data_IF_637539253460
#
_entry.id   IF_637539253460
#
_cell.length_a   1.000
_cell.length_b   1.000
_cell.length_c   1.000
_cell.angle_alpha   90.00
_cell.angle_beta   90.00
_cell.angle_gamma   90.00
#
_symmetry.space_group_name_H-M   'P 1'
#
loop_
_entity.id
_entity.type
_entity.pdbx_description
1 polymer ?
#
# COMPACT_ATOMS: atom_id res chain seq x y z
N UNK A 1 -10.97 -5.40 19.47
CA UNK A 1 -11.52 -4.56 18.36
C UNK A 1 -10.39 -4.60 17.40
N UNK A 2 -9.27 -4.22 17.66
CA UNK A 2 -7.91 -4.04 17.08
C UNK A 2 -7.61 -5.88 16.00
N UNK A 3 -7.49 -6.86 16.95
CA UNK A 3 -7.59 -7.82 16.20
C UNK A 3 -7.92 -8.66 15.28
N UNK A 4 -8.91 -8.27 15.03
CA UNK A 4 -10.05 -9.43 14.02
C UNK A 4 -9.27 -8.15 12.32
N UNK A 5 -9.19 -6.83 12.61
CA UNK A 5 -8.92 -6.26 11.67
C UNK A 5 -7.51 -7.12 10.80
N UNK A 6 -6.48 -7.11 11.63
CA UNK A 6 -5.17 -7.87 11.77
C UNK A 6 -5.37 -8.85 10.85
N UNK A 7 -6.03 -10.12 11.43
CA UNK A 7 -5.99 -11.39 11.09
C UNK A 7 -6.70 -11.27 9.91
N UNK A 8 -7.84 -10.79 9.54
CA UNK A 8 -8.47 -10.30 8.24
C UNK A 8 -7.87 -9.82 6.81
N UNK A 9 -6.76 -8.70 7.25
CA UNK A 9 -6.04 -8.18 6.38
C UNK A 9 -4.96 -9.62 6.02
N UNK A 10 -4.11 -9.87 6.68
CA UNK A 10 -3.38 -10.91 7.03
C UNK A 10 -3.74 -11.97 6.13
N UNK A 11 -4.82 -12.47 6.38
CA UNK A 11 -5.25 -13.72 5.25
C UNK A 11 -5.53 -13.24 3.92
N UNK A 12 -5.91 -12.07 3.29
CA UNK A 12 -6.70 -11.93 2.11
C UNK A 12 -5.66 -11.53 1.15
N UNK A 13 -4.42 -11.07 2.05
CA UNK A 13 -3.71 -10.22 0.74
C UNK A 13 -2.37 -10.69 0.42
N UNK A 14 -2.56 -12.41 1.44
CA UNK A 14 -1.46 -13.08 0.11
C UNK A 14 -0.18 -13.09 0.33
N UNK A 15 0.68 -11.93 0.88
CA UNK A 15 1.30 -11.39 0.96
C UNK A 15 2.08 -10.78 2.55
N UNK A 16 3.23 -10.98 3.21
CA UNK A 16 2.44 -11.02 4.36
C UNK A 16 2.45 -9.25 4.81
N UNK A 17 1.99 -8.34 4.51
CA UNK A 17 1.99 -7.20 4.61
C UNK A 17 1.20 -6.60 5.77
N UNK A 18 2.42 -6.11 7.28
CA UNK A 18 1.77 -6.06 8.62
C UNK A 18 1.12 -5.04 8.44
N UNK A 19 0.10 -4.00 7.90
CA UNK A 19 -0.11 -2.57 8.14
C UNK A 19 0.76 -1.98 9.47
N UNK A 20 1.75 -1.06 9.42
CA UNK A 20 1.94 -0.34 10.41
C UNK A 20 1.46 1.16 10.64
N UNK A 21 0.88 1.31 12.23
CA UNK A 21 0.28 2.65 12.07
C UNK A 21 1.40 3.86 12.23
N UNK A 22 1.51 5.11 11.91
CA UNK A 22 2.35 6.09 12.03
C UNK A 22 3.80 5.33 13.62
N UNK A 23 2.67 5.54 14.68
CA UNK A 23 3.54 5.42 15.99
C UNK A 23 4.50 3.86 16.00
N UNK A 24 4.01 2.95 15.14
CA UNK A 24 4.84 1.83 14.88
C UNK A 24 5.84 1.70 13.83
N UNK A 25 5.84 2.93 12.70
CA UNK A 25 6.43 3.09 11.81
C UNK A 25 7.65 4.02 12.39
N UNK A 26 7.40 5.08 13.44
CA UNK A 26 8.09 6.12 14.05
C UNK A 26 9.02 5.22 15.22
N UNK A 27 8.34 4.41 15.83
CA UNK A 27 9.27 3.35 16.57
C UNK A 27 10.30 2.53 15.75
N UNK A 28 10.34 1.55 14.82
CA UNK A 28 10.82 0.91 13.60
C UNK A 28 12.36 2.11 13.22
N UNK A 29 11.64 3.20 13.14
CA UNK A 29 12.94 4.48 12.65
C UNK A 29 14.06 4.39 13.97
N UNK A 30 13.20 4.67 14.87
CA UNK A 30 14.14 5.38 15.81
C UNK A 30 15.03 4.20 16.99
N UNK A 31 14.46 2.94 16.63
CA UNK A 31 14.86 2.07 17.01
C UNK A 31 16.50 1.39 16.30
N UNK A 32 16.29 1.99 14.97
CA UNK A 32 17.52 1.64 13.53
C UNK A 32 18.48 3.09 13.85
N UNK A 33 18.28 3.91 14.77
CA UNK A 33 18.95 5.09 15.22
C UNK A 33 18.83 6.15 14.36
N UNK A 34 17.61 6.05 13.88
CA UNK A 34 17.27 7.51 12.58
C UNK A 34 16.49 8.24 13.70
N UNK A 35 16.12 9.77 13.07
CA UNK A 35 15.32 10.71 14.15
C UNK A 35 14.43 11.31 12.67
N UNK A 36 13.64 10.87 13.50
CA UNK A 36 11.88 11.24 12.40
C UNK A 36 11.73 12.81 12.19
N UNK A 37 11.98 13.38 11.24
CA UNK A 37 12.19 14.83 11.14
C UNK A 37 10.51 14.64 10.36
N UNK A 38 9.89 14.29 9.58
CA UNK A 38 8.63 14.39 8.87
C UNK A 38 7.68 13.48 8.79
N UNK A 39 6.64 13.32 9.12
CA UNK A 39 5.72 12.23 8.12
C UNK A 39 4.67 12.92 7.49
N UNK A 40 3.81 12.35 6.42
CA UNK A 40 2.98 12.76 6.03
C UNK A 40 1.88 11.42 5.32
N UNK A 41 0.73 11.87 5.26
CA UNK A 41 -0.21 11.08 5.08
C UNK A 41 -0.63 10.77 3.76
N UNK A 42 -0.69 9.66 2.35
CA UNK A 42 -1.84 10.33 1.51
C UNK A 42 -2.74 9.36 1.07
N UNK A 43 -4.22 9.63 0.57
CA UNK A 43 -4.96 8.55 0.37
C UNK A 43 -4.48 7.34 -0.41
N UNK A 44 -4.61 6.49 -0.02
CA UNK A 44 -3.97 4.85 -0.53
C UNK A 44 -5.09 4.60 -1.82
N UNK A 45 -4.70 5.44 -2.67
CA UNK A 45 -5.01 5.00 -4.39
C UNK A 45 -4.50 4.05 -5.45
N UNK A 46 -4.30 3.09 -4.35
CA UNK A 46 -3.22 2.03 -5.51
C UNK A 46 -4.54 1.63 -6.55
N UNK A 47 -4.25 1.34 -7.45
CA UNK A 47 -5.11 0.95 -8.51
C UNK A 47 -6.36 1.56 -9.35
N UNK A 48 -6.13 3.43 -8.88
CA UNK A 48 -7.03 3.78 -9.35
C UNK A 48 -6.27 4.09 -10.99
N UNK A 49 -7.00 4.13 -11.68
CA UNK A 49 -6.79 4.41 -13.55
C UNK A 49 -6.47 5.09 -14.12
N UNK A 50 -6.32 7.25 -12.99
CA UNK A 50 -5.68 7.81 -13.08
C UNK A 50 -4.31 7.34 -12.42
N UNK A 51 -4.11 6.95 -11.93
CA UNK A 51 -2.64 6.84 -11.19
C UNK A 51 -2.10 5.94 -11.73
N UNK A 52 -2.62 5.10 -12.62
CA UNK A 52 -1.83 3.77 -13.43
C UNK A 52 -1.36 4.33 -14.58
N UNK A 53 -2.14 5.70 -15.07
CA UNK A 53 -1.94 6.32 -16.18
C UNK A 53 -1.11 7.33 -15.70
N UNK A 54 -0.56 7.80 -14.74
CA UNK A 54 0.26 8.84 -14.55
C UNK A 54 1.56 8.34 -13.95
N UNK A 55 1.80 6.79 -13.69
CA UNK A 55 2.57 6.07 -13.02
C UNK A 55 3.29 5.49 -14.25
N UNK A 56 2.59 5.13 -15.47
CA UNK A 56 3.09 3.90 -16.13
C UNK A 56 2.76 4.34 -17.78
N UNK A 57 1.89 5.35 -17.98
CA UNK A 57 1.41 6.37 -19.17
C UNK A 57 0.39 5.35 -19.63
N UNK A 58 0.09 5.79 -21.14
CA UNK A 58 -0.78 5.04 -22.02
C UNK A 58 -0.68 3.68 -22.12
N UNK A 59 0.49 3.60 -22.86
CA UNK A 59 1.02 2.40 -23.03
C UNK A 59 1.08 0.93 -21.64
N UNK A 60 1.14 1.38 -20.92
CA UNK A 60 1.81 0.78 -19.53
C UNK A 60 0.06 0.19 -19.46
N UNK A 61 -0.71 1.14 -19.53
CA UNK A 61 -1.81 0.76 -18.95
C UNK A 61 -2.88 0.05 -19.92
N UNK A 62 -2.16 -0.38 -21.49
CA UNK A 62 -3.08 -0.67 -21.84
C UNK A 62 -2.42 -2.37 -22.21
N UNK A 63 -1.29 -2.10 -21.69
CA UNK A 63 -0.90 -3.70 -21.11
C UNK A 63 -0.94 -4.32 -20.47
N UNK A 64 -1.67 -3.75 -19.19
CA UNK A 64 -2.13 -3.98 -17.49
C UNK A 64 -3.41 -4.95 -18.14
N UNK A 65 -4.18 -4.05 -19.03
CA UNK A 65 -5.36 -4.09 -19.26
C UNK A 65 -5.47 -5.49 -20.45
N UNK A 66 -4.60 -5.57 -21.67
CA UNK A 66 -4.31 -6.43 -22.22
C UNK A 66 -4.02 -7.52 -21.28
N UNK A 67 -2.90 -7.87 -20.54
CA UNK A 67 -2.95 -9.08 -19.60
C UNK A 67 -3.75 -9.33 -18.33
N UNK A 68 -4.82 -8.46 -18.26
CA UNK A 68 -6.38 -8.63 -17.04
C UNK A 68 -6.95 -9.59 -17.61
N UNK A 69 -7.29 -9.06 -19.50
CA UNK A 69 -8.55 -9.66 -20.47
C UNK A 69 -7.83 -11.26 -20.57
N UNK A 70 -6.58 -11.25 -21.28
CA UNK A 70 -6.13 -12.51 -21.36
C UNK A 70 -5.42 -13.74 -20.35
N UNK A 71 -5.38 -13.18 -18.99
CA UNK A 71 -5.24 -13.98 -17.91
C UNK A 71 -6.46 -13.88 -16.30
N UNK A 72 -7.46 -14.40 -16.84
CA UNK A 72 -8.68 -14.78 -15.78
C UNK A 72 -7.86 -14.33 -14.56
N UNK A 73 -6.90 -15.70 -14.13
CA UNK A 73 -6.12 -15.62 -12.89
C UNK A 73 -6.13 -14.27 -12.85
N UNK A 74 -5.23 -13.95 -13.24
CA UNK A 74 -4.92 -12.63 -13.14
C UNK A 74 -5.64 -11.47 -12.48
N UNK A 75 -6.13 -11.52 -13.61
CA UNK A 75 -7.48 -10.91 -13.18
C UNK A 75 -8.46 -11.18 -12.34
N UNK A 76 -8.30 -12.08 -11.36
CA UNK A 76 -9.77 -12.36 -10.38
C UNK A 76 -8.58 -12.05 -9.37
N UNK A 77 -7.27 -12.02 -8.89
CA UNK A 77 -6.37 -11.73 -8.38
C UNK A 77 -6.38 -10.19 -7.86
N UNK A 78 -5.95 -9.29 -9.05
CA UNK A 78 -6.44 -8.05 -9.13
C UNK A 78 -7.63 -6.85 -8.65
N UNK A 79 -9.30 -8.20 -9.18
CA UNK A 79 -9.97 -7.43 -8.52
C UNK A 79 -10.46 -7.41 -7.16
N UNK A 80 -9.47 -8.96 -6.47
CA UNK A 80 -9.51 -9.07 -5.32
C UNK A 80 -9.01 -8.05 -4.40
N UNK A 81 -7.49 -7.91 -4.87
CA UNK A 81 -6.81 -6.73 -4.56
C UNK A 81 -7.60 -5.28 -4.12
N UNK A 82 -8.39 -4.93 -5.40
CA UNK A 82 -8.97 -3.69 -5.49
C UNK A 82 -10.13 -3.55 -4.69
N UNK A 83 -11.04 -5.25 -4.44
CA UNK A 83 -11.63 -5.09 -3.45
C UNK A 83 -11.40 -4.57 -2.22
N UNK A 84 -10.07 -5.57 -1.47
CA UNK A 84 -10.03 -5.37 0.08
C UNK A 84 -9.23 -4.03 0.08
N UNK A 85 -8.81 -2.99 -0.85
CA UNK A 85 -8.05 -1.50 -1.06
C UNK A 85 -9.44 -0.42 -1.13
N UNK A 86 -10.08 -1.33 -1.93
CA UNK A 86 -11.76 -0.16 -1.73
C UNK A 86 -12.39 -0.34 0.03
N UNK A 87 -12.42 -1.59 0.30
CA UNK A 87 -13.19 -1.71 1.70
C UNK A 87 -12.37 -1.41 2.71
N UNK A 88 -11.13 -1.15 2.50
CA UNK A 88 -10.45 -1.01 4.14
C UNK A 88 -9.87 0.36 3.83
N UNK A 89 -10.27 1.69 2.26
CA UNK A 89 -9.68 2.74 2.28
C UNK A 89 -10.11 3.73 3.00
N UNK A 90 -10.87 3.88 4.10
CA UNK A 90 -11.59 5.10 5.20
C UNK A 90 -10.22 4.52 6.31
N UNK A 91 -9.69 3.15 6.13
CA UNK A 91 -8.63 2.74 7.34
C UNK A 91 -7.04 2.56 6.78
N UNK A 92 -6.99 2.69 5.25
CA UNK A 92 -5.69 2.38 4.83
C UNK A 92 -4.91 3.65 4.14
N UNK A 93 -4.19 4.32 4.93
CA UNK A 93 -3.38 5.69 4.33
C UNK A 93 -2.35 5.21 3.84
N UNK A 94 -1.17 5.72 2.96
CA UNK A 94 -0.12 5.58 2.36
C UNK A 94 0.46 6.70 3.28
N UNK A 95 1.52 5.79 4.06
CA UNK A 95 2.47 6.72 4.91
C UNK A 95 3.93 7.02 4.04
N UNK A 96 4.50 8.76 4.08
CA UNK A 96 5.67 9.00 4.03
C UNK A 96 6.42 9.75 4.72
N UNK A 97 7.55 9.11 4.77
CA UNK A 97 8.66 9.60 6.31
C UNK A 97 9.84 9.75 5.36
N UNK A 98 10.26 11.10 6.31
CA UNK A 98 11.07 11.39 6.30
C UNK A 98 12.10 11.17 7.37
N UNK A 99 13.65 10.82 7.46
CA UNK A 99 13.99 10.48 8.44
C UNK A 99 15.80 10.46 8.27
N UNK A 100 16.15 10.90 9.00
CA UNK A 100 17.59 11.34 9.24
C UNK A 100 18.40 10.42 9.89
N UNK A 101 19.63 10.31 9.85
CA UNK A 101 20.60 9.26 10.68
C UNK A 101 21.36 10.52 11.42
N UNK A 102 21.30 10.56 12.30
CA UNK A 102 22.52 11.67 13.34
C UNK A 102 23.67 11.02 12.82
N UNK A 103 24.61 12.01 12.23
CA UNK A 103 25.93 12.69 12.24
C UNK A 103 26.37 12.88 13.39
N UNK A 104 27.57 11.42 13.64
CA UNK A 104 28.22 12.00 15.61
C UNK A 104 28.69 12.76 15.39
#
# INVERSE_FOLDING_TARGET
MADGLRKQLARTIRVNARPLTESEWRAVLTNAGFEVEWIGFAPMALLSPRRNLTDEGILGVARIIRNLIRDKDLRARVLQMRSTFNKYRDHLNGIAIVAKKPSK
#
